data_IF_760107469170
#
_entry.id   IF_760107469170
#
_cell.length_a   1.000
_cell.length_b   1.000
_cell.length_c   1.000
_cell.angle_alpha   90.00
_cell.angle_beta   90.00
_cell.angle_gamma   90.00
#
_symmetry.space_group_name_H-M   'P 1'
#
loop_
_entity.id
_entity.type
_entity.pdbx_description
1 polymer ?
#
# COMPACT_ATOMS: atom_id res chain seq x y z
N UNK A 1 2.75 9.60 -4.71
CA UNK A 1 1.11 9.68 -4.69
C UNK A 1 0.58 9.21 -3.56
N UNK A 2 -0.42 9.65 -3.00
CA UNK A 2 -1.33 9.23 -2.62
C UNK A 2 -1.94 7.91 -3.54
N UNK A 3 -2.31 6.72 -2.71
CA UNK A 3 -3.01 5.74 -3.61
C UNK A 3 -4.01 5.59 -4.56
N UNK A 4 -3.81 5.31 -5.52
CA UNK A 4 -4.70 5.16 -6.73
C UNK A 4 -6.06 5.09 -6.68
N UNK A 5 -6.85 5.64 -7.31
CA UNK A 5 -8.53 5.07 -7.29
C UNK A 5 -8.70 3.84 -7.14
N UNK A 6 -7.94 3.00 -8.07
CA UNK A 6 -8.08 1.77 -8.54
C UNK A 6 -7.86 0.85 -6.95
N UNK A 7 -6.83 1.21 -6.45
CA UNK A 7 -6.14 0.89 -5.47
C UNK A 7 -7.58 0.71 -4.07
N UNK A 8 -7.87 2.31 -4.19
CA UNK A 8 -8.98 2.64 -3.17
C UNK A 8 -10.36 1.77 -3.45
N UNK A 9 -11.00 1.22 -4.68
CA UNK A 9 -11.83 0.48 -5.26
C UNK A 9 -11.18 -1.11 -4.54
N UNK A 10 -10.20 -1.38 -4.95
CA UNK A 10 -9.91 -3.18 -4.56
C UNK A 10 -9.94 -3.02 -3.03
N UNK A 11 -9.04 -2.00 -2.33
CA UNK A 11 -9.44 -2.40 -0.96
C UNK A 11 -10.82 -2.20 -0.24
N UNK A 12 -11.66 -1.26 -0.45
CA UNK A 12 -13.08 -1.53 -0.45
C UNK A 12 -13.35 -2.86 -0.36
N UNK A 13 -13.07 -3.72 -1.65
CA UNK A 13 -13.75 -4.78 -2.03
C UNK A 13 -13.33 -6.00 -1.33
N UNK A 14 -12.34 -6.01 -1.04
CA UNK A 14 -11.36 -6.85 -0.30
C UNK A 14 -11.90 -7.41 0.76
N UNK A 15 -11.66 -8.78 1.17
CA UNK A 15 -12.48 -9.40 2.52
C UNK A 15 -11.13 -9.47 3.45
N UNK A 16 -11.98 -9.41 4.50
CA UNK A 16 -10.92 -9.03 5.89
C UNK A 16 -11.45 -10.13 6.48
N UNK A 17 -10.60 -10.82 7.31
CA UNK A 17 -9.13 -10.08 7.75
C UNK A 17 -8.03 -10.55 6.46
N UNK A 18 -7.12 -10.06 5.85
CA UNK A 18 -6.32 -10.69 5.24
C UNK A 18 -4.98 -10.41 5.24
N UNK A 19 -3.97 -11.31 4.84
CA UNK A 19 -2.59 -11.04 4.87
C UNK A 19 -1.79 -9.92 3.93
N UNK A 20 -0.86 -9.62 4.03
CA UNK A 20 -0.10 -9.16 2.72
C UNK A 20 0.23 -9.72 1.45
N UNK A 21 0.09 -10.71 1.50
CA UNK A 21 0.43 -11.99 0.42
C UNK A 21 -1.23 -12.13 -0.34
N UNK A 22 -2.23 -11.74 0.66
CA UNK A 22 -3.66 -12.26 0.13
C UNK A 22 -4.23 -10.59 -0.64
N UNK A 23 -3.52 -10.06 -0.14
CA UNK A 23 -3.62 -8.73 -0.73
C UNK A 23 -2.54 -8.57 -2.39
N UNK A 24 -1.30 -8.80 -2.13
CA UNK A 24 -0.88 -8.99 -3.68
C UNK A 24 -1.35 -9.99 -4.43
N UNK A 25 -1.74 -11.53 -3.99
CA UNK A 25 -2.43 -12.12 -4.85
C UNK A 25 -3.67 -11.98 -5.62
N UNK A 26 -4.43 -11.10 -4.79
CA UNK A 26 -5.77 -10.56 -5.33
C UNK A 26 -5.47 -9.27 -6.06
N UNK A 27 -4.32 -8.58 -6.03
CA UNK A 27 -4.41 -7.32 -6.34
C UNK A 27 -3.29 -7.59 -7.73
N UNK A 28 -2.52 -8.64 -8.15
CA UNK A 28 -2.61 -9.54 -9.34
C UNK A 28 -3.73 -9.88 -9.96
N UNK A 29 -4.36 -10.59 -9.46
CA UNK A 29 -6.08 -11.17 -9.82
C UNK A 29 -6.46 -10.19 -10.90
N UNK A 30 -6.78 -8.94 -9.92
CA UNK A 30 -7.67 -7.98 -10.66
C UNK A 30 -7.13 -7.08 -11.39
N UNK A 31 -6.04 -7.33 -11.62
CA UNK A 31 -4.74 -6.70 -12.41
C UNK A 31 -4.58 -5.27 -12.36
N UNK A 32 -4.15 -4.92 -10.89
CA UNK A 32 -3.72 -3.56 -10.29
C UNK A 32 -2.47 -3.41 -11.23
N UNK A 33 -2.33 -1.82 -11.22
CA UNK A 33 -1.26 -1.31 -11.53
C UNK A 33 0.00 -1.67 -11.00
N UNK A 34 1.52 -1.85 -11.49
CA UNK A 34 2.40 -2.16 -10.92
C UNK A 34 3.02 -1.59 -9.67
N UNK A 35 2.99 -0.05 -9.69
CA UNK A 35 3.15 1.18 -9.02
C UNK A 35 2.37 0.68 -7.57
N UNK A 36 0.66 0.14 -7.76
CA UNK A 36 -0.43 0.01 -6.53
C UNK A 36 0.51 -1.56 -6.16
N UNK A 37 1.00 -1.94 -6.92
CA UNK A 37 1.41 -3.61 -5.86
C UNK A 37 2.83 -3.26 -5.67
N UNK A 38 3.30 -2.03 -6.00
CA UNK A 38 4.73 -1.97 -4.99
C UNK A 38 4.49 -1.68 -3.51
N UNK A 39 3.67 -0.61 -3.70
CA UNK A 39 2.95 -0.21 -2.57
C UNK A 39 2.14 -1.22 -1.61
N UNK A 40 1.78 -1.66 -1.89
CA UNK A 40 1.02 -3.28 -0.80
C UNK A 40 2.42 -4.18 -0.87
N UNK A 41 3.33 -4.52 -1.63
CA UNK A 41 4.38 -5.04 -1.20
C UNK A 41 5.27 -4.78 -0.08
N UNK A 42 5.43 -3.21 -0.15
CA UNK A 42 5.97 -2.12 0.94
C UNK A 42 5.37 -2.60 2.69
N UNK A 43 4.17 -3.53 2.24
CA UNK A 43 3.31 -2.72 3.50
C UNK A 43 4.53 -4.41 4.98
N UNK A 44 4.26 -3.94 6.00
CA UNK A 44 4.45 -5.10 7.00
C UNK A 44 3.58 -6.48 6.74
N UNK A 45 4.49 -7.29 7.11
CA UNK A 45 3.89 -8.82 6.92
C UNK A 45 2.89 -9.13 8.47
N UNK A 46 1.58 -9.09 8.01
CA UNK A 46 0.68 -8.79 9.06
C UNK A 46 -0.90 -9.18 8.62
N UNK A 47 -1.54 -10.11 9.09
CA UNK A 47 -2.98 -9.76 8.97
C UNK A 47 -3.84 -7.98 8.89
N UNK A 48 -4.43 -8.01 8.25
CA UNK A 48 -5.04 -6.75 8.15
C UNK A 48 -6.53 -6.79 8.51
N UNK A 49 -7.02 -6.12 9.22
CA UNK A 49 -8.56 -6.56 9.90
C UNK A 49 -9.28 -5.56 9.15
N UNK A 50 -9.44 -4.58 8.36
CA UNK A 50 -9.66 -4.05 7.82
C UNK A 50 -9.47 -2.63 6.63
N UNK A 51 -9.78 -2.43 5.42
CA UNK A 51 -9.19 -1.25 4.79
C UNK A 51 -8.85 -0.39 5.24
N UNK A 52 -8.92 0.31 6.01
CA UNK A 52 -8.40 1.70 6.56
C UNK A 52 -7.62 1.20 7.53
N UNK A 53 -6.44 0.11 7.73
CA UNK A 53 -5.45 -0.35 8.53
C UNK A 53 -4.56 -0.25 7.43
N UNK A 54 -4.28 -0.75 6.51
CA UNK A 54 -4.06 -0.43 4.96
C UNK A 54 -3.95 0.64 4.26
N UNK A 55 -5.13 1.74 4.35
CA UNK A 55 -4.73 3.10 3.88
C UNK A 55 -3.99 4.09 4.73
N UNK A 56 -4.25 3.71 6.17
CA UNK A 56 -3.39 4.40 7.13
C UNK A 56 -2.02 4.13 7.01
N UNK A 57 -1.43 2.68 7.12
CA UNK A 57 -0.15 2.31 6.42
C UNK A 57 0.29 3.03 5.10
N UNK A 58 -0.24 2.95 4.12
CA UNK A 58 0.16 3.55 2.97
C UNK A 58 0.27 5.40 3.31
N UNK A 59 -0.39 5.87 3.70
CA UNK A 59 -0.74 7.04 4.11
C UNK A 59 0.34 7.76 5.27
N UNK A 60 0.90 6.98 6.24
CA UNK A 60 1.50 7.34 7.24
C UNK A 60 3.07 7.07 6.28
N UNK A 61 3.40 6.35 5.36
CA UNK A 61 4.49 5.81 4.56
C UNK A 61 4.76 7.01 3.69
N UNK A 62 3.86 7.20 2.75
CA UNK A 62 3.91 8.56 2.37
C UNK A 62 4.33 9.74 3.05
N UNK A 63 3.83 10.31 4.01
CA UNK A 63 4.07 11.22 4.86
C UNK A 63 5.35 10.91 5.69
N UNK A 64 6.08 9.83 5.91
CA UNK A 64 7.64 10.01 6.42
C UNK A 64 8.38 9.87 5.65
N UNK A 65 8.06 9.71 4.09
CA UNK A 65 9.16 9.86 2.80
C UNK A 65 9.15 11.31 2.34
N UNK A 66 7.90 11.89 2.81
CA UNK A 66 8.09 13.65 2.48
C UNK A 66 8.58 14.43 3.40
N UNK A 67 8.76 13.85 4.64
CA UNK A 67 9.29 14.27 5.91
C UNK A 67 10.55 14.23 5.70
N UNK A 68 11.12 13.05 5.22
CA UNK A 68 12.47 12.33 5.42
C UNK A 68 13.59 13.28 4.93
N UNK A 69 14.56 13.95 5.66
CA UNK A 69 15.63 14.79 5.21
C UNK A 69 16.34 14.22 3.74
N UNK A 70 15.90 15.51 2.75
CA UNK A 70 16.71 14.85 1.55
C UNK A 70 18.10 14.92 2.11
N UNK A 71 18.75 14.04 1.84
CA UNK A 71 20.78 13.45 1.84
C UNK A 71 21.05 15.12 1.13
N UNK A 72 21.69 15.83 1.15
CA UNK A 72 22.51 16.54 0.69
C UNK A 72 23.22 15.94 -0.47
N UNK A 73 23.64 15.92 -1.87
CA UNK A 73 24.06 15.38 -2.62
C UNK A 73 26.21 15.91 -2.20
N UNK A 74 26.70 14.90 -1.70
CA UNK A 74 27.80 15.46 -1.13
C UNK A 74 28.61 15.68 -2.75
N UNK A 75 28.81 16.60 -3.29
CA UNK A 75 29.70 16.85 -4.90
C UNK A 75 31.31 16.56 -4.38
#
# INVERSE_FOLDING_TARGET
MPHSPALDRFLAGMEYPALRDDLLREAVREGLPADDRALLESLPEQSYSAAWQVRFRLARRTLAEALAPREPVRA
#
